data_IF_929240470870
#
_entry.id   IF_929240470870
#
_cell.length_a   1.000
_cell.length_b   1.000
_cell.length_c   1.000
_cell.angle_alpha   90.00
_cell.angle_beta   90.00
_cell.angle_gamma   90.00
#
_symmetry.space_group_name_H-M   'P 1'
#
loop_
_entity.id
_entity.type
_entity.pdbx_description
1 polymer ?
#
# COMPACT_ATOMS: atom_id res chain seq x y z
N UNK A 1 -20.13 -6.10 3.30
CA UNK A 1 -18.92 -6.02 5.03
C UNK A 1 -17.65 -5.89 4.19
N UNK A 2 -17.56 -6.38 3.19
CA UNK A 2 -15.75 -5.94 2.78
C UNK A 2 -15.28 -4.51 2.82
N UNK A 3 -16.49 -3.56 2.47
CA UNK A 3 -16.22 -1.91 2.44
C UNK A 3 -15.83 -1.66 3.79
N UNK A 4 -16.65 -1.85 4.88
CA UNK A 4 -16.36 -1.75 6.38
C UNK A 4 -15.23 -2.24 6.30
N UNK A 5 -14.92 -3.15 6.68
CA UNK A 5 -13.75 -3.97 7.09
C UNK A 5 -12.48 -3.33 6.79
N UNK A 6 -12.51 -2.87 4.85
CA UNK A 6 -11.27 -2.19 4.74
C UNK A 6 -11.49 -0.90 5.08
N UNK A 7 -12.76 -0.19 5.58
CA UNK A 7 -12.62 1.49 6.16
C UNK A 7 -11.90 1.22 7.30
N UNK A 8 -12.16 0.20 8.40
CA UNK A 8 -11.71 0.47 9.36
C UNK A 8 -9.86 -0.19 9.49
N UNK A 9 -9.72 -1.41 8.57
CA UNK A 9 -8.38 -0.94 8.48
C UNK A 9 -7.28 0.13 7.87
N UNK A 10 -8.14 0.74 7.34
CA UNK A 10 -7.45 2.06 6.39
C UNK A 10 -7.61 3.52 7.62
N UNK A 11 -8.51 3.18 9.04
CA UNK A 11 -8.44 4.26 9.66
C UNK A 11 -7.28 3.93 10.55
N UNK A 12 -7.34 2.15 11.02
CA UNK A 12 -6.15 1.89 11.92
C UNK A 12 -4.88 2.44 11.58
N UNK A 13 -4.66 2.37 10.22
CA UNK A 13 -3.44 2.20 9.51
C UNK A 13 -3.12 3.51 9.92
N UNK A 14 -3.88 4.82 9.77
CA UNK A 14 -3.19 5.94 9.59
C UNK A 14 -2.88 6.32 11.19
N UNK A 15 -3.00 5.41 12.42
CA UNK A 15 -2.51 5.83 13.48
C UNK A 15 -1.29 4.99 13.37
N UNK A 16 -0.48 4.93 12.60
CA UNK A 16 0.87 4.14 12.87
C UNK A 16 1.92 4.75 11.40
N UNK A 17 2.70 5.73 12.14
CA UNK A 17 4.08 5.88 11.11
C UNK A 17 5.10 5.05 11.64
N UNK A 18 5.38 4.77 9.89
CA UNK A 18 6.90 3.68 9.77
C UNK A 18 7.89 4.49 10.30
N UNK A 19 8.82 4.43 11.58
CA UNK A 19 9.55 5.06 11.94
C UNK A 19 10.72 4.06 11.55
N UNK A 20 11.44 4.33 10.68
CA UNK A 20 12.91 4.43 10.20
C UNK A 20 13.35 2.69 10.06
N UNK A 21 13.84 2.31 8.37
CA UNK A 21 14.58 1.33 8.10
C UNK A 21 13.59 0.22 7.59
N UNK A 22 11.87 0.65 7.41
CA UNK A 22 11.01 0.07 6.92
C UNK A 22 11.15 -0.49 5.21
N UNK A 23 11.17 -2.23 5.25
CA UNK A 23 10.83 -2.15 4.13
C UNK A 23 10.03 -2.68 3.08
N UNK A 24 10.06 -1.34 1.86
CA UNK A 24 9.40 -1.35 0.93
C UNK A 24 8.92 -2.08 0.28
N UNK A 25 7.91 -2.63 -0.28
CA UNK A 25 7.90 -3.51 -1.88
C UNK A 25 6.68 -2.91 -2.68
N UNK A 26 6.63 -2.92 -4.27
CA UNK A 26 5.15 -2.19 -4.93
C UNK A 26 4.71 -3.51 -5.46
N UNK A 27 3.41 -3.20 -5.13
CA UNK A 27 2.39 -4.67 -5.29
C UNK A 27 1.50 -3.55 -6.05
N UNK A 28 0.41 -4.01 -7.22
CA UNK A 28 -1.10 -3.75 -7.87
C UNK A 28 -2.05 -4.66 -7.18
N UNK A 29 -2.94 -3.79 -6.66
CA UNK A 29 -4.09 -4.56 -6.58
C UNK A 29 -5.30 -3.85 -7.28
N UNK A 30 -6.28 -5.32 -7.46
CA UNK A 30 -7.57 -5.09 -8.68
C UNK A 30 -8.51 -5.75 -8.28
N UNK A 31 -9.54 -5.62 -8.31
CA UNK A 31 -10.63 -6.71 -8.79
C UNK A 31 -11.09 -6.70 -10.23
N UNK A 32 -12.33 -7.78 -10.07
CA UNK A 32 -13.00 -7.75 -10.75
C UNK A 32 -13.54 -6.21 -11.58
N UNK A 33 -13.43 -6.16 -13.01
CA UNK A 33 -14.14 -4.95 -13.93
C UNK A 33 -14.97 -5.54 -15.25
N UNK A 34 -15.90 -5.81 -15.20
CA UNK A 34 -16.42 -6.32 -16.24
C UNK A 34 -16.59 -5.36 -17.65
N UNK A 35 -16.27 -5.65 -18.54
CA UNK A 35 -16.14 -5.19 -19.85
C UNK A 35 -14.69 -4.40 -19.75
N UNK A 36 -14.09 -4.51 -18.75
CA UNK A 36 -12.68 -3.51 -18.57
C UNK A 36 -11.24 -4.68 -19.23
N UNK A 37 -10.00 -3.86 -19.46
CA UNK A 37 -9.22 -4.66 -19.68
C UNK A 37 -8.92 -5.75 -18.88
N UNK A 38 -8.44 -7.02 -19.13
CA UNK A 38 -7.98 -8.03 -17.88
C UNK A 38 -6.51 -7.92 -17.67
N UNK A 39 -5.84 -8.29 -16.96
CA UNK A 39 -4.48 -8.79 -16.03
C UNK A 39 -4.16 -7.42 -16.08
N UNK A 40 -2.56 -7.24 -16.41
CA UNK A 40 -1.79 -6.04 -16.24
C UNK A 40 -2.14 -4.78 -16.80
N UNK A 41 -2.23 -3.61 -16.54
CA UNK A 41 -3.08 -2.63 -17.18
C UNK A 41 -4.42 -2.47 -17.22
N UNK A 42 -5.42 -3.44 -16.37
CA UNK A 42 -6.75 -3.34 -16.09
C UNK A 42 -6.86 -1.80 -15.61
N UNK A 43 -7.74 -1.05 -15.99
CA UNK A 43 -8.36 0.34 -15.40
C UNK A 43 -8.59 0.24 -13.62
N UNK A 44 -8.98 -1.14 -13.49
CA UNK A 44 -9.40 -1.46 -11.86
C UNK A 44 -8.33 -2.12 -10.89
N UNK A 45 -7.29 -1.43 -11.37
CA UNK A 45 -5.71 -2.16 -10.97
C UNK A 45 -5.28 -0.60 -9.80
N UNK A 46 -5.43 -0.87 -8.74
CA UNK A 46 -4.59 0.42 -7.95
C UNK A 46 -3.23 0.05 -7.68
N UNK A 47 -2.05 1.00 -7.51
CA UNK A 47 -1.34 0.78 -7.38
C UNK A 47 -0.74 1.20 -5.84
N UNK A 48 0.27 0.30 -5.24
CA UNK A 48 0.06 0.88 -3.77
C UNK A 48 1.85 -0.10 -3.45
N UNK A 49 1.88 1.19 -2.52
CA UNK A 49 3.53 0.73 -1.83
C UNK A 49 3.31 -0.23 -0.37
N UNK A 50 3.43 -1.27 0.02
CA UNK A 50 3.80 -2.09 1.41
C UNK A 50 4.51 -1.84 2.09
N UNK A 51 4.66 -0.88 3.40
CA UNK A 51 5.73 -0.72 3.79
C UNK A 51 5.27 -1.61 5.50
N UNK A 52 7.00 -2.16 5.93
CA UNK A 52 6.92 -3.31 6.73
C UNK A 52 7.97 -2.48 7.73
N UNK A 53 7.24 -1.78 9.23
CA UNK A 53 8.60 -1.94 9.94
C UNK A 53 9.28 -3.20 10.94
N UNK A 54 10.45 -3.10 11.38
CA UNK A 54 11.02 -4.25 11.98
C UNK A 54 11.29 -3.77 13.59
N UNK A 55 11.63 -4.28 14.53
CA UNK A 55 11.98 -4.35 15.79
C UNK A 55 13.91 -4.57 15.30
N UNK A 56 14.12 -4.19 16.60
CA UNK A 56 16.06 -4.09 16.13
C UNK A 56 16.47 -5.34 16.33
N UNK A 57 15.42 -6.93 16.10
CA UNK A 57 15.98 -7.76 15.91
C UNK A 57 15.66 -8.23 14.72
N UNK A 58 14.57 -7.48 14.05
CA UNK A 58 14.36 -7.50 12.33
C UNK A 58 13.48 -7.99 12.36
N UNK A 59 12.26 -8.08 13.15
CA UNK A 59 10.86 -8.54 13.31
C UNK A 59 9.80 -7.91 13.06
N UNK A 60 8.95 -8.08 12.37
CA UNK A 60 8.07 -7.25 11.53
C UNK A 60 6.74 -6.81 12.87
N UNK A 61 6.89 -5.51 13.11
CA UNK A 61 6.06 -4.92 13.93
C UNK A 61 4.64 -4.28 13.00
N UNK A 62 4.58 -3.49 12.15
CA UNK A 62 3.31 -2.99 11.42
C UNK A 62 3.62 -2.86 10.07
N UNK A 63 2.64 -2.97 9.34
CA UNK A 63 2.74 -2.87 8.18
C UNK A 63 1.38 -1.76 7.51
N UNK A 64 2.36 -1.02 6.84
CA UNK A 64 1.04 0.02 6.16
C UNK A 64 1.12 -0.50 4.66
N UNK A 65 0.45 -0.26 3.98
CA UNK A 65 -0.48 0.08 2.79
C UNK A 65 -0.85 1.01 1.98
N UNK A 66 0.12 1.94 1.47
CA UNK A 66 -0.52 3.07 0.80
C UNK A 66 -0.83 3.21 -0.31
N UNK A 67 -1.93 3.63 -1.04
CA UNK A 67 -1.79 3.94 -2.54
C UNK A 67 -1.14 4.97 -3.03
N UNK A 68 -0.45 5.14 -4.35
CA UNK A 68 0.32 5.54 -5.22
C UNK A 68 0.15 5.94 -6.13
N UNK A 69 0.26 6.73 -6.74
CA UNK A 69 -0.28 7.69 -8.72
C UNK A 69 0.55 6.70 -9.25
N UNK A 70 1.72 6.04 -9.24
CA UNK A 70 2.53 5.39 -9.65
C UNK A 70 3.98 5.24 -8.96
N UNK A 71 4.52 3.93 -9.40
CA UNK A 71 5.77 3.37 -9.33
C UNK A 71 7.13 4.25 -9.96
N UNK A 72 6.85 5.83 -10.07
CA UNK A 72 7.80 7.00 -10.55
C UNK A 72 8.67 7.30 -9.14
N UNK A 73 9.86 7.80 -9.22
CA UNK A 73 10.59 7.83 -8.65
C UNK A 73 10.26 9.36 -7.64
N UNK A 74 9.68 10.17 -8.22
CA UNK A 74 8.21 11.37 -7.69
C UNK A 74 7.66 10.99 -6.70
N UNK A 75 6.76 10.10 -7.33
CA UNK A 75 6.16 9.30 -6.19
C UNK A 75 6.09 8.62 -5.06
N UNK A 76 7.34 7.54 -5.44
CA UNK A 76 8.19 7.34 -3.77
C UNK A 76 8.82 7.84 -3.36
N UNK A 77 9.17 8.91 -3.62
CA UNK A 77 9.84 10.38 -3.01
C UNK A 77 8.62 10.96 -1.77
N UNK A 78 7.39 11.10 -2.35
CA UNK A 78 6.69 11.49 -1.83
C UNK A 78 5.87 10.71 -0.45
N UNK A 79 5.89 9.23 -1.06
CA UNK A 79 5.38 8.39 0.27
C UNK A 79 6.35 8.50 1.10
N UNK A 80 7.69 8.60 1.20
CA UNK A 80 8.67 8.60 2.12
C UNK A 80 8.34 9.58 3.11
N UNK A 81 8.38 10.68 2.38
CA UNK A 81 8.02 11.94 3.58
C UNK A 81 6.22 12.21 4.25
N UNK A 82 5.82 10.84 4.38
CA UNK A 82 4.39 11.03 4.65
C UNK A 82 4.70 10.30 6.24
#
# INVERSE_FOLDING_TARGET
MHHKLMQAMAERETLYTLESQGKGDDITLGGEHSGGKAGRGSENKGLFVAGVSLDDHGHPLHITLTEVPGFTRKAIAGWKDR
#
